data_IF_861855082045
#
_entry.id   IF_861855082045
#
_cell.length_a   1.000
_cell.length_b   1.000
_cell.length_c   1.000
_cell.angle_alpha   90.00
_cell.angle_beta   90.00
_cell.angle_gamma   90.00
#
_symmetry.space_group_name_H-M   'P 1'
#
loop_
_entity.id
_entity.type
_entity.pdbx_description
1 polymer ?
#
# COMPACT_ATOMS: atom_id res chain seq x y z
N UNK A 1 -22.50 17.48 -62.15
CA UNK A 1 -22.05 16.95 -60.68
C UNK A 1 -22.04 15.60 -60.80
N UNK A 2 -20.57 15.54 -60.56
CA UNK A 2 -19.69 13.92 -60.53
C UNK A 2 -20.23 13.24 -58.88
N UNK A 3 -21.03 12.44 -59.22
CA UNK A 3 -21.60 11.64 -57.92
C UNK A 3 -19.86 10.40 -57.98
N UNK A 4 -18.90 10.87 -56.93
CA UNK A 4 -17.81 10.19 -56.67
C UNK A 4 -18.27 8.49 -56.42
N UNK A 5 -18.09 7.46 -56.97
CA UNK A 5 -18.29 6.01 -56.53
C UNK A 5 -17.70 5.69 -55.41
N UNK A 6 -18.49 5.40 -54.51
CA UNK A 6 -18.04 4.66 -53.61
C UNK A 6 -16.91 3.36 -53.22
N UNK A 7 -15.79 3.10 -53.24
CA UNK A 7 -15.37 2.29 -53.17
C UNK A 7 -15.16 1.51 -52.21
N UNK A 8 -16.07 0.47 -52.53
CA UNK A 8 -16.24 -0.97 -51.75
C UNK A 8 -15.22 -1.58 -50.89
N UNK A 9 -15.19 -1.52 -49.89
CA UNK A 9 -13.58 -2.48 -49.07
C UNK A 9 -13.51 -3.83 -49.75
N UNK A 10 -12.65 -4.11 -50.17
CA UNK A 10 -12.33 -5.88 -50.31
C UNK A 10 -12.37 -6.61 -49.31
N UNK A 11 -12.98 -7.73 -49.05
CA UNK A 11 -12.80 -8.71 -48.27
C UNK A 11 -11.92 -8.70 -47.12
N UNK A 12 -10.51 -8.75 -47.85
CA UNK A 12 -9.18 -8.71 -47.48
C UNK A 12 -9.35 -7.40 -46.63
N UNK A 13 -9.46 -6.26 -46.86
CA UNK A 13 -9.38 -5.28 -45.75
C UNK A 13 -10.24 -5.01 -45.07
N UNK A 14 -11.46 -5.32 -44.79
CA UNK A 14 -11.89 -6.47 -43.77
C UNK A 14 -11.53 -7.19 -43.14
N UNK A 15 -11.41 -7.87 -43.31
CA UNK A 15 -10.84 -9.18 -42.19
C UNK A 15 -9.18 -8.51 -41.82
N UNK A 16 -8.38 -7.70 -42.35
CA UNK A 16 -6.93 -7.47 -41.48
C UNK A 16 -7.49 -6.10 -40.61
N UNK A 17 -8.10 -5.31 -41.18
CA UNK A 17 -9.17 -4.68 -39.55
C UNK A 17 -9.89 -5.54 -38.48
N UNK A 18 -10.21 -6.68 -38.81
CA UNK A 18 -11.10 -7.10 -37.79
C UNK A 18 -9.65 -7.77 -37.06
N UNK A 19 -8.54 -8.41 -37.71
CA UNK A 19 -7.72 -8.60 -37.10
C UNK A 19 -6.29 -7.36 -36.17
N UNK A 20 -6.65 -6.55 -36.77
CA UNK A 20 -5.63 -5.60 -35.97
C UNK A 20 -7.24 -4.98 -34.15
N UNK A 21 -8.04 -5.22 -34.93
CA UNK A 21 -8.97 -4.87 -33.75
C UNK A 21 -9.06 -5.57 -32.35
N UNK A 22 -9.05 -7.13 -33.46
CA UNK A 22 -9.09 -8.12 -31.62
C UNK A 22 -7.26 -8.45 -31.43
N UNK A 23 -5.91 -7.73 -31.86
CA UNK A 23 -4.87 -7.82 -31.00
C UNK A 23 -5.00 -6.31 -30.27
N UNK A 24 -5.50 -5.17 -30.74
CA UNK A 24 -5.83 -4.16 -29.81
C UNK A 24 -6.48 -4.55 -28.64
N UNK A 25 -7.99 -5.42 -28.59
CA UNK A 25 -8.43 -5.35 -27.55
C UNK A 25 -7.72 -6.42 -26.83
N UNK A 26 -7.23 -7.17 -26.89
CA UNK A 26 -6.89 -8.40 -26.20
C UNK A 26 -5.64 -7.62 -25.46
N UNK A 27 -4.63 -6.57 -25.78
CA UNK A 27 -3.80 -5.79 -25.21
C UNK A 27 -4.35 -4.83 -24.36
N UNK A 28 -5.00 -4.00 -24.80
CA UNK A 28 -6.07 -3.76 -23.47
C UNK A 28 -6.57 -3.63 -22.36
N UNK A 29 -7.24 -5.40 -22.73
CA UNK A 29 -7.51 -6.35 -22.18
C UNK A 29 -6.78 -6.63 -20.47
N UNK A 30 -5.30 -6.71 -20.97
CA UNK A 30 -4.66 -6.78 -20.29
C UNK A 30 -3.98 -6.25 -19.21
N UNK A 31 -3.80 -4.79 -20.09
CA UNK A 31 -3.44 -3.36 -18.93
C UNK A 31 -4.62 -3.08 -17.99
N UNK A 32 -5.59 -3.53 -18.22
CA UNK A 32 -7.42 -2.90 -17.59
C UNK A 32 -6.98 -4.15 -16.33
N UNK A 33 -7.25 -5.28 -16.58
CA UNK A 33 -6.84 -6.24 -15.76
C UNK A 33 -5.51 -5.95 -14.58
N UNK A 34 -4.28 -5.68 -15.09
CA UNK A 34 -3.31 -5.22 -14.72
C UNK A 34 -3.50 -3.98 -13.02
N UNK A 35 -4.24 -3.04 -13.97
CA UNK A 35 -4.15 -1.57 -13.30
C UNK A 35 -5.71 -2.31 -12.24
N UNK A 36 -6.79 -2.95 -12.12
CA UNK A 36 -7.83 -3.45 -11.84
C UNK A 36 -7.20 -3.98 -9.99
N UNK A 37 -6.41 -5.01 -10.78
CA UNK A 37 -5.36 -5.90 -9.67
C UNK A 37 -4.63 -5.14 -8.85
N UNK A 38 -4.01 -4.05 -9.34
CA UNK A 38 -2.85 -3.08 -8.32
C UNK A 38 -3.80 -2.20 -7.39
N UNK A 39 -5.25 -1.69 -8.08
CA UNK A 39 -6.01 -0.99 -7.50
C UNK A 39 -6.52 -1.58 -5.90
N UNK A 40 -6.78 -2.93 -6.40
CA UNK A 40 -7.54 -3.97 -5.41
C UNK A 40 -6.27 -4.10 -4.06
N UNK A 41 -5.30 -4.55 -4.34
CA UNK A 41 -3.70 -4.79 -3.57
C UNK A 41 -3.89 -3.39 -2.33
N UNK A 42 -3.64 -2.16 -3.07
CA UNK A 42 -3.28 -0.96 -2.71
C UNK A 42 -4.64 -0.34 -1.53
N UNK A 43 -5.88 -0.90 -2.04
CA UNK A 43 -7.06 -0.98 -1.25
C UNK A 43 -6.73 -2.03 -0.03
N UNK A 44 -6.41 -2.96 -0.06
CA UNK A 44 -6.62 -4.07 0.63
C UNK A 44 -5.09 -3.90 1.77
N UNK A 45 -3.87 -3.55 1.04
CA UNK A 45 -2.79 -2.86 1.98
C UNK A 45 -3.51 -1.55 3.03
N UNK A 46 -3.94 -0.70 2.49
CA UNK A 46 -4.34 0.56 2.97
C UNK A 46 -5.37 -0.13 4.38
N UNK A 47 -6.63 -0.38 4.08
CA UNK A 47 -7.41 -1.42 5.02
C UNK A 47 -6.70 -2.18 5.87
N UNK A 48 -5.76 -2.77 5.75
CA UNK A 48 -4.85 -3.37 7.03
C UNK A 48 -4.03 -2.68 7.38
N UNK A 49 -3.58 -1.31 6.82
CA UNK A 49 -2.52 -0.39 7.41
C UNK A 49 -3.46 0.63 8.86
N UNK A 50 -4.87 0.56 8.84
CA UNK A 50 -5.94 1.15 9.49
C UNK A 50 -6.50 0.21 10.28
N UNK A 51 -6.54 -1.03 10.26
CA UNK A 51 -7.23 -1.90 11.48
C UNK A 51 -5.85 -2.21 11.87
N UNK A 52 -4.19 -2.46 11.64
CA UNK A 52 -3.52 -2.32 12.34
C UNK A 52 -3.15 -1.11 13.39
N UNK A 53 -3.15 0.05 12.84
CA UNK A 53 -3.39 1.04 13.66
C UNK A 53 -4.38 1.11 14.75
N UNK A 54 -5.76 1.03 14.29
CA UNK A 54 -6.68 1.06 15.25
C UNK A 54 -6.54 0.34 16.49
N UNK A 55 -5.79 -1.37 16.45
CA UNK A 55 -5.62 -2.04 17.16
C UNK A 55 -4.26 -1.95 18.16
N UNK A 56 -3.57 -1.05 17.39
CA UNK A 56 -2.33 -0.63 18.52
C UNK A 56 -2.98 0.25 19.09
N UNK A 57 -3.70 1.44 18.88
CA UNK A 57 -4.39 2.78 19.40
C UNK A 57 -5.60 2.29 20.49
N UNK A 58 -6.25 1.20 20.46
CA UNK A 58 -7.10 0.36 21.78
C UNK A 58 -5.66 -0.13 22.40
N UNK A 59 -4.82 -1.20 22.15
CA UNK A 59 -3.65 -1.35 22.94
C UNK A 59 -3.49 -0.30 23.74
N UNK A 60 -2.59 0.79 22.93
CA UNK A 60 -2.17 1.97 23.93
C UNK A 60 -3.12 2.92 25.27
N UNK A 61 -4.64 2.75 24.46
CA UNK A 61 -5.64 2.62 25.79
C UNK A 61 -5.80 1.88 26.98
N UNK A 62 -5.54 0.95 26.31
CA UNK A 62 -5.73 0.00 27.43
C UNK A 62 -4.70 -0.81 28.28
N UNK A 63 -3.82 -0.01 28.16
CA UNK A 63 -2.38 0.39 28.75
C UNK A 63 -2.35 1.16 29.89
N UNK A 64 -3.71 2.10 30.05
CA UNK A 64 -3.79 3.30 30.20
C UNK A 64 -4.70 2.71 31.95
N UNK A 65 -3.57 2.23 33.19
CA UNK A 65 -4.74 1.93 34.02
C UNK A 65 -4.88 3.33 34.61
N UNK A 66 -6.40 3.52 35.02
CA UNK A 66 -7.07 4.42 35.92
C UNK A 66 -6.03 5.28 36.74
N UNK A 67 -5.47 7.02 36.71
CA UNK A 67 -4.57 7.05 37.71
C UNK A 67 -3.51 7.73 37.06
N UNK A 68 -2.49 6.34 36.24
CA UNK A 68 -1.28 6.81 35.86
C UNK A 68 -1.49 7.57 34.41
N UNK A 69 -0.99 9.01 34.67
CA UNK A 69 -0.80 10.10 33.42
C UNK A 69 0.53 9.53 32.40
N UNK A 70 -0.05 9.26 31.45
CA UNK A 70 0.90 8.99 30.42
C UNK A 70 2.25 9.05 30.62
N UNK A 71 2.95 10.69 31.07
CA UNK A 71 4.01 10.77 31.94
C UNK A 71 4.81 9.72 32.49
N UNK A 72 3.99 8.66 33.45
CA UNK A 72 4.55 7.98 34.50
C UNK A 72 5.39 6.77 33.32
N UNK A 73 6.53 7.43 32.57
CA UNK A 73 7.38 6.63 31.68
C UNK A 73 8.30 5.42 31.86
N UNK A 74 7.97 4.95 33.12
CA UNK A 74 9.15 4.19 33.87
C UNK A 74 8.93 2.81 32.81
N UNK A 75 8.18 2.45 31.80
CA UNK A 75 8.29 1.50 31.50
C UNK A 75 8.08 1.30 30.19
N UNK A 76 9.03 2.44 29.49
CA UNK A 76 8.72 2.78 28.10
C UNK A 76 9.83 2.89 28.03
N UNK A 77 10.92 2.28 26.94
CA UNK A 77 12.46 2.83 26.59
C UNK A 77 12.69 3.05 25.24
N UNK A 78 13.72 3.91 24.99
CA UNK A 78 13.86 4.43 23.62
C UNK A 78 15.38 3.79 23.31
N UNK A 79 15.39 3.42 21.98
CA UNK A 79 16.99 3.13 21.58
C UNK A 79 16.89 4.09 20.46
N UNK A 80 18.15 4.25 19.27
CA UNK A 80 18.29 4.84 18.12
C UNK A 80 18.44 3.93 17.19
N UNK A 81 17.85 3.83 16.18
CA UNK A 81 17.53 2.63 15.23
C UNK A 81 17.33 3.56 13.70
N UNK A 82 17.81 2.40 13.20
CA UNK A 82 17.67 2.52 11.63
C UNK A 82 16.96 1.50 11.02
N UNK A 83 15.76 1.84 10.69
CA UNK A 83 14.70 1.30 9.91
C UNK A 83 15.33 1.12 8.44
N UNK A 84 15.52 -0.39 8.09
CA UNK A 84 16.10 -0.32 6.85
C UNK A 84 14.81 -1.20 5.93
N UNK A 85 14.19 -0.37 5.24
CA UNK A 85 13.48 -0.51 3.99
C UNK A 85 13.78 -1.20 3.19
N UNK A 86 13.94 -2.46 2.34
CA UNK A 86 14.19 -2.86 0.83
C UNK A 86 13.15 -2.76 0.31
N UNK A 87 13.57 -2.35 -1.08
CA UNK A 87 11.93 -2.29 -2.36
C UNK A 87 13.14 -2.19 -3.24
N UNK A 88 12.47 -3.05 -4.19
CA UNK A 88 13.22 -3.36 -5.50
C UNK A 88 14.30 -2.94 -5.78
N UNK A 89 15.08 -3.91 -4.56
CA UNK A 89 16.66 -3.78 -4.65
C UNK A 89 17.08 -2.68 -3.95
N UNK A 90 16.53 -1.41 -3.87
CA UNK A 90 16.93 -0.34 -3.37
C UNK A 90 17.02 -0.39 -1.87
N UNK A 91 17.94 -0.16 -1.05
CA UNK A 91 17.64 0.12 0.21
C UNK A 91 17.43 1.76 0.75
N UNK A 92 16.25 1.78 1.76
CA UNK A 92 15.97 2.85 2.00
C UNK A 92 16.25 2.44 3.58
N UNK A 93 17.50 3.96 4.10
CA UNK A 93 17.31 3.96 5.69
C UNK A 93 16.79 5.37 5.78
N UNK A 94 15.90 5.13 7.37
CA UNK A 94 15.05 6.00 8.29
C UNK A 94 15.45 5.74 9.43
N UNK A 95 16.47 6.93 9.56
CA UNK A 95 16.45 7.18 11.36
C UNK A 95 15.54 7.72 11.88
N UNK A 96 15.47 7.24 12.95
CA UNK A 96 14.80 7.08 14.03
C UNK A 96 14.93 6.50 15.88
N UNK A 97 13.64 6.14 16.52
CA UNK A 97 13.58 6.20 17.73
C UNK A 97 12.87 4.70 17.85
N UNK A 98 13.30 3.57 17.81
CA UNK A 98 12.62 2.27 18.48
C UNK A 98 11.96 2.88 20.09
N UNK A 99 10.96 2.36 19.78
CA UNK A 99 10.34 2.33 21.36
C UNK A 99 9.44 1.47 21.45
N UNK A 100 10.05 0.84 22.69
CA UNK A 100 9.50 -0.43 23.12
C UNK A 100 8.83 -0.13 24.45
N UNK A 101 7.34 -0.04 25.00
CA UNK A 101 6.76 -0.49 26.12
C UNK A 101 6.61 -1.87 26.92
N UNK A 102 6.73 -2.02 27.96
CA UNK A 102 5.84 -3.34 28.53
C UNK A 102 5.57 -3.46 29.83
N UNK A 103 4.20 -3.66 29.47
CA UNK A 103 3.34 -3.66 30.39
C UNK A 103 3.68 -4.84 31.70
N UNK A 104 3.81 -4.23 33.00
CA UNK A 104 4.18 -5.16 33.72
C UNK A 104 3.17 -5.91 34.26
N UNK A 105 1.76 -5.63 34.27
CA UNK A 105 1.03 -6.31 34.45
C UNK A 105 0.44 -7.70 33.31
N UNK A 106 0.47 -7.46 32.38
CA UNK A 106 -0.24 -8.02 31.34
C UNK A 106 1.08 -8.71 30.47
N UNK A 107 1.90 -8.59 30.37
CA UNK A 107 3.51 -9.26 29.85
C UNK A 107 3.46 -8.47 28.05
N UNK A 108 2.12 -8.01 28.24
CA UNK A 108 2.39 -7.24 26.96
C UNK A 108 3.62 -6.38 26.43
N UNK A 109 4.51 -6.74 25.41
CA UNK A 109 5.14 -6.02 24.60
C UNK A 109 4.97 -5.36 23.30
N UNK A 110 4.71 -4.53 23.46
CA UNK A 110 4.64 -2.95 22.14
C UNK A 110 6.03 -2.15 21.66
N UNK A 111 6.13 -2.66 20.39
CA UNK A 111 7.46 -1.90 19.79
C UNK A 111 6.78 -1.05 18.40
N UNK A 112 7.47 0.27 18.50
CA UNK A 112 6.71 1.29 17.80
C UNK A 112 8.03 1.96 17.29
N UNK A 113 8.08 2.44 15.97
CA UNK A 113 9.44 3.16 15.20
C UNK A 113 8.88 4.09 15.06
N UNK A 114 9.46 5.39 15.70
CA UNK A 114 9.26 7.01 15.67
C UNK A 114 10.57 7.40 14.60
N UNK A 115 10.46 7.65 13.56
CA UNK A 115 11.15 8.26 12.67
C UNK A 115 11.72 9.92 13.06
N UNK A 116 13.11 9.81 13.16
CA UNK A 116 13.53 11.44 13.03
C UNK A 116 12.70 12.39 12.38
N UNK A 117 12.46 13.60 12.83
CA UNK A 117 11.47 14.83 11.94
C UNK A 117 12.67 15.48 11.43
N UNK A 118 13.12 15.23 9.79
CA UNK A 118 14.41 15.89 9.32
C UNK A 118 13.91 17.04 9.25
#
# INVERSE_FOLDING_TARGET
MIIKSKKALTLIEVLVSITILTLISLTLLGVIVSSANSQSTAQARNSASYKAAAQLEKKIYSMQTEGTDLSDSSYISTQTHTLIINIGGKQILCQGLMVESVDPNTSVHMKGFYPDED
#
